data_IF_842229606870
#
_entry.id   IF_842229606870
#
_cell.length_a   1.000
_cell.length_b   1.000
_cell.length_c   1.000
_cell.angle_alpha   90.00
_cell.angle_beta   90.00
_cell.angle_gamma   90.00
#
_symmetry.space_group_name_H-M   'P 1'
#
loop_
_entity.id
_entity.type
_entity.pdbx_description
1 polymer ?
2 non-polymer ?
3 non-polymer ?
4 water ?
#
# COMPACT_ATOMS: atom_id res chain seq x y z
N UNK A 8 2.69 19.82 0.44
CA UNK A 8 2.30 18.78 1.46
C UNK A 8 2.99 17.43 1.21
N UNK A 9 2.73 16.45 2.08
CA UNK A 9 3.50 15.20 2.13
C UNK A 9 3.54 14.45 0.79
N UNK A 10 4.75 14.03 0.38
CA UNK A 10 4.95 13.11 -0.75
C UNK A 10 4.07 11.86 -0.59
N UNK A 11 3.46 11.39 -1.68
CA UNK A 11 2.58 10.23 -1.58
C UNK A 11 3.37 8.93 -1.69
N UNK A 12 4.56 9.01 -2.28
CA UNK A 12 5.36 7.82 -2.52
C UNK A 12 6.83 8.16 -2.46
N UNK A 13 7.61 7.35 -1.76
CA UNK A 13 9.04 7.58 -1.70
C UNK A 13 9.77 6.25 -1.86
N UNK A 14 10.98 6.32 -2.40
CA UNK A 14 11.78 5.13 -2.64
C UNK A 14 12.79 4.98 -1.51
N UNK A 15 12.85 3.79 -0.93
CA UNK A 15 13.89 3.46 0.04
C UNK A 15 15.21 3.08 -0.60
N UNK A 16 16.27 3.04 0.21
CA UNK A 16 17.60 2.73 -0.29
C UNK A 16 17.66 1.42 -1.09
N UNK A 17 16.88 0.41 -0.68
CA UNK A 17 16.94 -0.91 -1.34
C UNK A 17 15.99 -0.99 -2.56
N UNK A 18 15.32 0.12 -2.86
CA UNK A 18 14.47 0.18 -4.04
C UNK A 18 13.00 -0.08 -3.71
N UNK A 19 12.70 -0.53 -2.49
CA UNK A 19 11.30 -0.73 -2.06
C UNK A 19 10.61 0.64 -1.93
N UNK A 20 9.28 0.64 -1.82
CA UNK A 20 8.55 1.90 -1.84
C UNK A 20 7.77 2.03 -0.56
N UNK A 21 7.76 3.23 -0.01
CA UNK A 21 6.85 3.58 1.06
C UNK A 21 5.76 4.48 0.47
N UNK A 22 4.50 4.04 0.64
CA UNK A 22 3.38 4.64 -0.12
C UNK A 22 2.22 5.03 0.81
N UNK A 23 1.67 6.21 0.58
CA UNK A 23 0.52 6.72 1.37
C UNK A 23 -0.71 5.85 1.06
N UNK A 24 -1.51 5.52 2.08
CA UNK A 24 -2.74 4.74 1.83
C UNK A 24 -3.70 5.37 0.84
N UNK A 25 -3.65 6.69 0.65
CA UNK A 25 -4.58 7.33 -0.28
C UNK A 25 -4.21 7.23 -1.77
N UNK A 26 -3.09 6.59 -2.08
CA UNK A 26 -2.67 6.54 -3.49
C UNK A 26 -3.75 5.81 -4.31
N UNK A 27 -4.26 6.41 -5.39
CA UNK A 27 -5.30 5.67 -6.14
C UNK A 27 -4.72 4.39 -6.76
N UNK A 28 -5.54 3.33 -6.86
CA UNK A 28 -5.09 2.04 -7.42
C UNK A 28 -4.62 2.18 -8.88
N UNK A 29 -5.24 3.08 -9.63
CA UNK A 29 -4.83 3.30 -11.02
C UNK A 29 -3.38 3.74 -11.06
N UNK A 30 -3.05 4.67 -10.17
CA UNK A 30 -1.71 5.21 -10.11
C UNK A 30 -0.74 4.18 -9.55
N UNK A 31 -1.19 3.39 -8.59
CA UNK A 31 -0.39 2.30 -8.05
C UNK A 31 -0.04 1.29 -9.17
N UNK A 32 -1.01 0.96 -10.02
CA UNK A 32 -0.77 0.01 -11.09
C UNK A 32 0.34 0.52 -11.98
N UNK A 33 0.32 1.81 -12.26
CA UNK A 33 1.29 2.42 -13.18
C UNK A 33 2.68 2.36 -12.57
N UNK A 34 2.81 2.71 -11.29
CA UNK A 34 4.13 2.79 -10.64
C UNK A 34 4.77 1.44 -10.28
N UNK A 35 3.95 0.40 -10.20
CA UNK A 35 4.47 -0.95 -10.02
C UNK A 35 4.62 -1.69 -11.34
N UNK A 36 4.07 -1.15 -12.42
CA UNK A 36 3.94 -1.88 -13.68
C UNK A 36 3.08 -3.12 -13.52
N UNK A 37 2.01 -3.02 -12.72
CA UNK A 37 1.15 -4.16 -12.40
C UNK A 37 -0.20 -4.06 -13.09
N UNK A 45 -14.37 -1.39 -8.48
CA UNK A 45 -14.37 -2.32 -7.36
C UNK A 45 -15.17 -1.85 -6.14
N UNK A 46 -14.79 -2.36 -4.97
CA UNK A 46 -15.22 -1.78 -3.71
C UNK A 46 -14.11 -0.91 -3.14
N UNK A 47 -13.11 -0.63 -3.98
CA UNK A 47 -12.01 0.23 -3.59
C UNK A 47 -11.35 0.94 -4.77
N UNK A 48 -10.80 2.13 -4.50
CA UNK A 48 -10.10 2.87 -5.53
C UNK A 48 -8.74 3.36 -5.03
N UNK A 49 -8.41 3.07 -3.78
CA UNK A 49 -7.13 3.47 -3.22
C UNK A 49 -6.42 2.27 -2.59
N UNK A 50 -5.12 2.43 -2.37
CA UNK A 50 -4.32 1.42 -1.67
C UNK A 50 -4.87 1.04 -0.29
N UNK A 51 -5.24 2.02 0.55
CA UNK A 51 -5.80 1.68 1.86
C UNK A 51 -7.10 0.88 1.68
N UNK A 52 -7.93 1.32 0.73
CA UNK A 52 -9.20 0.65 0.42
C UNK A 52 -8.98 -0.81 0.04
N UNK A 53 -7.93 -1.05 -0.75
CA UNK A 53 -7.62 -2.40 -1.17
C UNK A 53 -7.22 -3.26 0.03
N UNK A 54 -6.45 -2.67 0.94
CA UNK A 54 -6.10 -3.37 2.18
C UNK A 54 -7.33 -3.77 3.00
N UNK A 55 -8.26 -2.83 3.20
CA UNK A 55 -9.44 -3.11 4.04
C UNK A 55 -10.26 -4.21 3.37
N UNK A 56 -10.35 -4.15 2.04
CA UNK A 56 -11.08 -5.13 1.27
C UNK A 56 -10.47 -6.53 1.46
N UNK A 57 -9.14 -6.60 1.42
CA UNK A 57 -8.45 -7.88 1.56
C UNK A 57 -8.60 -8.47 2.96
N UNK A 58 -8.34 -7.68 4.00
CA UNK A 58 -8.39 -8.18 5.37
C UNK A 58 -9.80 -8.30 5.93
N UNK A 59 -10.72 -7.48 5.42
CA UNK A 59 -12.10 -7.46 5.92
C UNK A 59 -12.17 -6.92 7.34
N UNK A 60 -11.18 -6.10 7.69
CA UNK A 60 -11.03 -5.44 8.99
C UNK A 60 -9.86 -4.46 8.85
N UNK A 61 -9.65 -3.63 9.86
CA UNK A 61 -8.48 -2.76 9.89
C UNK A 61 -7.28 -3.59 10.34
N UNK A 62 -6.30 -3.78 9.45
CA UNK A 62 -5.16 -4.68 9.75
C UNK A 62 -4.22 -4.12 10.82
N UNK A 63 -3.44 -4.99 11.48
CA UNK A 63 -2.44 -4.52 12.41
C UNK A 63 -1.22 -4.09 11.58
N UNK A 64 -0.45 -3.16 12.11
CA UNK A 64 0.87 -2.88 11.51
C UNK A 64 1.67 -4.18 11.50
N UNK A 65 2.34 -4.44 10.38
CA UNK A 65 3.15 -5.63 10.20
C UNK A 65 2.43 -6.74 9.44
N UNK A 66 1.12 -6.65 9.31
CA UNK A 66 0.40 -7.62 8.47
C UNK A 66 0.67 -7.30 7.00
N UNK A 67 0.58 -8.31 6.14
CA UNK A 67 0.90 -8.11 4.72
C UNK A 67 0.14 -9.09 3.85
N UNK A 68 0.10 -8.79 2.56
CA UNK A 68 -0.45 -9.72 1.58
C UNK A 68 0.29 -9.50 0.28
N UNK A 69 0.15 -10.44 -0.65
CA UNK A 69 0.80 -10.33 -1.96
C UNK A 69 -0.23 -10.04 -3.04
N UNK A 70 0.15 -9.16 -3.97
CA UNK A 70 -0.77 -8.71 -5.01
C UNK A 70 0.06 -8.33 -6.21
N UNK A 71 -0.24 -8.96 -7.35
CA UNK A 71 0.43 -8.65 -8.62
C UNK A 71 1.97 -8.74 -8.60
N UNK A 72 2.52 -9.75 -7.93
CA UNK A 72 3.97 -9.92 -7.78
C UNK A 72 4.65 -8.98 -6.77
N UNK A 73 3.86 -8.32 -5.91
CA UNK A 73 4.42 -7.41 -4.88
C UNK A 73 3.90 -7.81 -3.51
N UNK A 74 4.68 -7.54 -2.47
CA UNK A 74 4.20 -7.69 -1.11
C UNK A 74 3.84 -6.31 -0.57
N UNK A 75 2.65 -6.21 0.01
CA UNK A 75 2.15 -4.96 0.57
C UNK A 75 1.99 -5.11 2.08
N UNK A 76 2.77 -4.34 2.83
CA UNK A 76 2.84 -4.50 4.28
C UNK A 76 2.36 -3.21 4.95
N UNK A 77 1.51 -3.33 5.97
CA UNK A 77 1.02 -2.16 6.68
C UNK A 77 2.17 -1.68 7.55
N UNK A 78 2.57 -0.41 7.42
CA UNK A 78 3.67 0.04 8.31
C UNK A 78 3.30 1.18 9.26
N UNK A 79 2.18 1.86 8.99
CA UNK A 79 1.66 2.85 9.94
C UNK A 79 0.18 3.00 9.87
N UNK A 80 -0.45 3.02 11.05
CA UNK A 80 -1.87 3.40 11.19
C UNK A 80 -1.93 4.75 11.89
N UNK A 81 -2.96 5.54 11.59
CA UNK A 81 -3.30 6.67 12.43
C UNK A 81 -4.72 6.43 12.85
N UNK A 82 -4.89 5.85 14.03
CA UNK A 82 -6.23 5.41 14.45
C UNK A 82 -6.68 4.37 13.44
N UNK A 83 -7.84 4.58 12.83
CA UNK A 83 -8.38 3.64 11.85
C UNK A 83 -7.76 3.77 10.44
N UNK A 84 -7.06 4.88 10.19
CA UNK A 84 -6.51 5.15 8.86
C UNK A 84 -5.28 4.30 8.60
N UNK A 85 -5.27 3.60 7.47
CA UNK A 85 -4.05 2.90 7.01
C UNK A 85 -3.21 3.97 6.33
N UNK A 86 -2.23 4.46 7.08
CA UNK A 86 -1.55 5.66 6.67
C UNK A 86 -0.33 5.43 5.77
N UNK A 87 0.43 4.36 6.00
CA UNK A 87 1.64 4.12 5.20
C UNK A 87 1.79 2.64 4.97
N UNK A 88 2.19 2.28 3.75
CA UNK A 88 2.40 0.89 3.35
C UNK A 88 3.82 0.74 2.82
N UNK A 89 4.40 -0.45 2.97
CA UNK A 89 5.67 -0.75 2.34
C UNK A 89 5.38 -1.73 1.21
N UNK A 90 5.88 -1.42 0.01
CA UNK A 90 5.71 -2.28 -1.19
C UNK A 90 7.08 -2.83 -1.58
N UNK A 91 7.20 -4.16 -1.67
CA UNK A 91 8.47 -4.79 -2.03
C UNK A 91 8.19 -5.80 -3.12
N UNK A 92 9.02 -5.80 -4.15
CA UNK A 92 8.79 -6.73 -5.26
C UNK A 92 9.12 -8.13 -4.80
N UNK A 93 8.26 -9.10 -5.11
CA UNK A 93 8.50 -10.48 -4.67
C UNK A 93 9.73 -11.06 -5.38
N UNK A 94 10.62 -11.62 -4.57
CA UNK A 94 12.07 -11.67 -4.81
C UNK A 94 12.56 -11.81 -6.24
X LIG B 1 1.33 8.88 10.10
X LIG C 1 0.73 6.55 13.30
X LIG D 1 13.70 -4.45 4.97
X LIG D 1 14.43 -3.24 4.75
X LIG D 1 12.20 -4.18 4.86
X LIG D 1 11.56 -5.31 4.26
X LIG E 1 -3.34 7.86 4.70
X LIG E 1 -2.62 9.00 4.30
X LIG E 1 -4.01 7.07 3.59
X LIG E 1 -4.97 6.17 4.15
#
# INVERSE_FOLDING_TARGET
>A
SNAENTDEDALMVTREDGSFLIDGTLPIEELREVLGAELPDGEENNYHTLAGMCISYFGRIPHVGEYFDWAGWRIEIVDLDGARIDKLLLQRLN
>B hetero
1 CA CA
>C hetero
1 CA CA
>D hetero
1 EDO C1 O1 C2 O2
>E hetero
1 EDO C1 O1 C2 O2
#
